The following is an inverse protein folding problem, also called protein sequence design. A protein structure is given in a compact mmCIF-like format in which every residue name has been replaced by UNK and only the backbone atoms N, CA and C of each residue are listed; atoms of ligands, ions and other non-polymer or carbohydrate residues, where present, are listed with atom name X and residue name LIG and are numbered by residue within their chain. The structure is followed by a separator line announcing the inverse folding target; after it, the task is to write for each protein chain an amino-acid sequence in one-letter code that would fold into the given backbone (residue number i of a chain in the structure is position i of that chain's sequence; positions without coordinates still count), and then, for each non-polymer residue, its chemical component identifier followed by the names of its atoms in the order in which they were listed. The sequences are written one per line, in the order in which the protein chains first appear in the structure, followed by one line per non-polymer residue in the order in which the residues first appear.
data_IF_122857723767
#
_entry.id   IF_122857723767
#
_cell.length_a   1.000
_cell.length_b   1.000
_cell.length_c   1.000
_cell.angle_alpha   90.00
_cell.angle_beta   90.00
_cell.angle_gamma   90.00
#
_symmetry.space_group_name_H-M   'P 1'
#
loop_
_entity.id
_entity.type
_entity.pdbx_description
1 polymer ?
#
# COMPACT_ATOMS: atom_id res chain seq x y z
N UNK A 1 -25.14 -25.74 13.02
CA UNK A 1 -24.24 -26.70 13.62
C UNK A 1 -23.35 -26.52 12.50
N UNK A 2 -22.11 -25.57 13.08
CA UNK A 2 -21.28 -25.00 11.45
C UNK A 2 -20.03 -25.46 12.23
N UNK A 3 -19.41 -26.70 12.11
CA UNK A 3 -18.45 -27.56 12.79
C UNK A 3 -16.78 -26.25 12.49
N UNK A 4 -16.44 -25.41 13.38
CA UNK A 4 -15.07 -24.65 13.71
C UNK A 4 -14.51 -26.01 13.12
N UNK A 5 -13.71 -25.62 12.09
CA UNK A 5 -12.13 -26.74 11.62
C UNK A 5 -11.18 -25.86 12.15
N UNK A 6 -10.66 -26.37 13.21
CA UNK A 6 -9.63 -26.02 13.70
C UNK A 6 -8.55 -25.74 13.36
N UNK A 7 -7.57 -24.67 13.55
CA UNK A 7 -6.25 -24.06 13.30
C UNK A 7 -4.98 -25.71 13.35
N UNK A 8 -4.99 -25.85 12.31
CA UNK A 8 -3.79 -26.98 11.62
C UNK A 8 -2.31 -26.63 12.18
N UNK A 9 -2.45 -26.26 13.37
CA UNK A 9 -0.72 -25.56 13.71
C UNK A 9 0.22 -26.83 13.14
N UNK A 10 0.55 -26.49 12.32
CA UNK A 10 1.86 -26.99 11.89
C UNK A 10 2.70 -27.56 13.09
N UNK A 11 2.79 -28.67 12.94
CA UNK A 11 3.34 -29.65 14.32
C UNK A 11 5.03 -29.68 14.60
N UNK A 12 5.58 -28.53 13.87
CA UNK A 12 7.28 -28.50 13.86
C UNK A 12 7.50 -27.55 14.57
N UNK A 13 6.72 -26.16 15.22
CA UNK A 13 6.85 -25.35 16.03
C UNK A 13 7.77 -23.97 15.08
N UNK A 14 7.47 -24.64 14.16
CA UNK A 14 8.11 -23.19 12.97
C UNK A 14 7.48 -22.52 12.89
N UNK A 15 7.16 -21.07 12.87
CA UNK A 15 6.72 -19.61 12.29
C UNK A 15 6.23 -19.86 10.97
N UNK A 16 5.12 -19.56 10.62
CA UNK A 16 4.95 -19.31 9.20
C UNK A 16 4.80 -17.49 8.69
N UNK A 17 5.55 -16.89 8.15
CA UNK A 17 6.02 -15.86 7.93
C UNK A 17 5.21 -15.89 6.08
N UNK A 18 4.62 -14.85 5.93
CA UNK A 18 3.50 -14.64 5.12
C UNK A 18 4.73 -13.39 4.32
N UNK A 19 4.75 -13.47 3.00
CA UNK A 19 5.53 -11.95 2.44
C UNK A 19 5.06 -11.94 1.33
N UNK A 20 4.54 -10.55 0.56
CA UNK A 20 4.18 -9.94 -0.69
C UNK A 20 4.69 -8.98 -1.07
N UNK A 21 4.77 -8.52 -2.31
CA UNK A 21 5.67 -6.93 -2.52
C UNK A 21 4.88 -6.03 -2.86
N UNK A 22 4.99 -4.62 -2.50
CA UNK A 22 4.47 -3.12 -3.05
C UNK A 22 5.53 -3.01 -4.09
N UNK A 23 5.37 -2.76 -5.11
CA UNK A 23 6.67 -2.36 -5.91
C UNK A 23 6.07 -1.51 -6.80
N UNK A 24 4.84 -0.93 -6.95
CA UNK A 24 4.52 0.00 -8.14
C UNK A 24 3.54 1.08 -7.04
N UNK A 25 3.09 2.18 -7.97
CA UNK A 25 2.05 3.04 -7.26
C UNK A 25 0.84 2.64 -6.59
N UNK A 26 0.25 3.36 -5.45
CA UNK A 26 -0.21 3.04 -5.03
C UNK A 26 -1.44 3.51 -5.10
N UNK A 27 -2.52 2.26 -5.64
CA UNK A 27 -3.48 2.60 -6.82
C UNK A 27 -4.89 1.55 -5.69
N UNK A 28 -5.74 1.94 -5.81
CA UNK A 28 -6.92 0.43 -5.59
C UNK A 28 -6.56 -0.61 -5.37
N UNK A 29 -5.53 -0.67 -7.04
CA UNK A 29 -5.47 -2.46 -6.94
C UNK A 29 -4.54 -2.68 -5.91
N UNK A 30 -3.65 -1.85 -5.55
CA UNK A 30 -2.56 -2.45 -4.08
C UNK A 30 -3.39 -2.36 -3.15
N UNK A 31 -4.68 -1.47 -2.89
CA UNK A 31 -5.32 -1.56 -1.70
C UNK A 31 -5.46 -2.74 -1.42
N UNK A 32 -6.47 -3.27 -2.61
CA UNK A 32 -6.91 -4.72 -2.53
C UNK A 32 -6.16 -6.30 -3.01
N UNK A 33 -4.98 -5.64 -3.50
CA UNK A 33 -4.07 -7.17 -3.14
C UNK A 33 -3.84 -6.80 -1.91
N UNK A 34 -3.42 -6.07 -1.34
CA UNK A 34 -3.02 -5.70 0.43
C UNK A 34 -4.09 -6.86 1.33
N UNK A 35 -5.22 -6.26 1.25
CA UNK A 35 -6.30 -6.99 1.73
C UNK A 35 -6.47 -8.45 1.25
N UNK A 36 -6.12 -8.55 0.33
CA UNK A 36 -6.61 -10.09 -0.40
C UNK A 36 -4.77 -11.03 0.65
N UNK A 37 -3.85 -10.50 0.16
CA UNK A 37 -2.81 -10.72 1.13
C UNK A 37 -3.24 -11.38 2.37
N UNK A 38 -3.69 -10.23 2.97
CA UNK A 38 -3.61 -10.11 4.56
C UNK A 38 -4.85 -11.51 5.26
N UNK A 39 -5.46 -11.25 4.09
CA UNK A 39 -6.88 -12.49 4.47
C UNK A 39 -6.63 -13.75 4.46
N UNK A 40 -5.48 -14.13 2.78
CA UNK A 40 -4.68 -15.20 2.52
C UNK A 40 -3.63 -15.38 4.00
N UNK A 41 -3.39 -14.87 4.49
CA UNK A 41 -2.23 -14.37 5.82
C UNK A 41 -3.09 -15.13 6.73
N UNK A 42 -4.20 -14.56 7.03
CA UNK A 42 -4.95 -14.89 8.32
C UNK A 42 -5.65 -16.59 7.99
N UNK A 43 -6.25 -16.69 7.13
CA UNK A 43 -6.82 -17.77 6.72
C UNK A 43 -5.39 -19.51 6.57
N UNK A 44 -3.74 -18.74 6.29
CA UNK A 44 -2.90 -19.98 6.20
C UNK A 44 -2.68 -20.03 7.86
N UNK A 45 -3.07 -19.10 8.86
CA UNK A 45 -2.49 -19.25 10.22
C UNK A 45 -1.17 -18.47 10.06
N UNK A 46 -0.78 -17.47 9.83
CA UNK A 46 0.76 -16.95 9.32
C UNK A 46 0.93 -16.10 10.96
N UNK A 47 1.80 -16.39 11.34
CA UNK A 47 2.57 -15.86 12.90
C UNK A 47 3.00 -14.24 12.32
N UNK A 48 3.31 -14.23 11.02
CA UNK A 48 3.83 -12.59 10.87
C UNK A 48 3.66 -12.58 9.23
N UNK A 49 3.38 -11.10 8.60
CA UNK A 49 3.09 -10.96 7.19
C UNK A 49 4.30 -9.62 7.24
N UNK A 50 5.26 -10.00 6.20
CA UNK A 50 6.17 -9.43 5.60
C UNK A 50 6.39 -8.43 4.45
N UNK A 51 5.65 -7.39 4.47
CA UNK A 51 5.53 -6.13 2.95
C UNK A 51 6.79 -6.09 2.79
N UNK A 52 7.47 -6.12 1.28
CA UNK A 52 8.22 -6.06 0.78
C UNK A 52 7.97 -4.32 -0.08
N UNK A 53 8.39 -3.58 0.05
CA UNK A 53 8.09 -2.04 -0.26
C UNK A 53 9.06 -1.75 -1.02
N UNK A 54 8.64 -1.10 -2.62
CA UNK A 54 9.52 -0.12 -2.79
C UNK A 54 8.54 0.60 -3.88
N UNK A 55 8.18 1.71 -3.79
CA UNK A 55 7.22 2.56 -4.00
C UNK A 55 7.77 4.23 -3.92
N UNK A 56 7.29 5.13 -4.87
CA UNK A 56 7.55 6.94 -5.01
C UNK A 56 5.72 6.93 -4.55
N UNK A 57 5.17 6.12 -4.02
CA UNK A 57 3.54 6.64 -3.31
C UNK A 57 2.71 6.55 -4.55
N UNK A 58 1.58 7.66 -4.25
CA UNK A 58 0.07 7.35 -4.96
C UNK A 58 -1.45 7.61 -4.21
N UNK A 59 -2.28 6.90 -4.32
CA UNK A 59 -3.37 8.26 -4.39
C UNK A 59 -3.67 7.72 -2.42
N UNK A 60 -3.67 8.63 -1.93
CA UNK A 60 -4.45 9.21 -0.63
C UNK A 60 -5.30 8.26 -0.17
N UNK A 61 -6.14 7.89 -0.16
CA UNK A 61 -7.42 7.10 -0.11
C UNK A 61 -7.47 5.64 -0.15
N UNK A 62 -6.60 5.26 -1.29
CA UNK A 62 -5.71 3.80 -1.24
C UNK A 62 -4.75 3.55 -0.26
N UNK A 63 -3.35 4.82 0.54
CA UNK A 63 -3.05 4.84 1.01
C UNK A 63 -3.58 4.57 2.81
N UNK A 64 -4.35 5.66 2.75
CA UNK A 64 -5.57 5.17 4.05
C UNK A 64 -6.01 4.23 4.56
N UNK A 65 -6.46 3.72 3.33
CA UNK A 65 -7.43 2.11 3.70
C UNK A 65 -6.50 1.06 3.96
N UNK A 66 -5.25 1.15 3.36
CA UNK A 66 -4.23 0.24 3.50
C UNK A 66 -3.41 0.29 4.97
N UNK A 67 -3.13 1.64 5.71
CA UNK A 67 -2.85 2.26 6.62
C UNK A 67 -3.81 1.65 7.98
N UNK A 68 -5.58 1.39 7.35
CA UNK A 68 -6.53 1.32 8.30
C UNK A 68 -6.35 -0.24 8.45
N UNK A 69 -6.17 -0.96 7.34
CA UNK A 69 -5.86 -2.62 7.34
C UNK A 69 -4.63 -3.18 8.38
N UNK A 70 -3.44 -2.73 8.09
CA UNK A 70 -2.23 -2.30 9.12
C UNK A 70 -2.65 -2.31 10.67
N UNK A 71 -2.94 -1.13 10.69
CA UNK A 71 -3.28 -0.89 12.40
C UNK A 71 -4.30 -2.06 12.86
N UNK A 72 -4.84 -2.43 11.87
CA UNK A 72 -5.79 -3.46 12.65
C UNK A 72 -6.13 -4.89 12.16
N UNK A 73 -4.96 -4.86 11.74
CA UNK A 73 -4.72 -6.70 11.55
C UNK A 73 -4.06 -7.34 12.80
N UNK A 74 -4.73 -8.88 12.75
CA UNK A 74 -4.55 -9.75 13.96
C UNK A 74 -3.11 -10.07 13.83
N UNK A 75 -2.51 -10.56 12.90
CA UNK A 75 -1.35 -10.58 12.64
C UNK A 75 -0.18 -9.70 12.52
N UNK A 76 0.89 -9.43 13.15
CA UNK A 76 2.23 -8.50 13.14
C UNK A 76 2.51 -8.48 11.58
N UNK A 77 2.76 -7.07 10.78
CA UNK A 77 2.84 -6.44 9.87
C UNK A 77 3.84 -5.76 10.19
N UNK A 78 4.89 -6.16 9.29
CA UNK A 78 6.62 -6.03 9.68
C UNK A 78 6.60 -5.08 7.78
N UNK A 79 7.25 -3.69 7.19
CA UNK A 79 7.57 -3.96 6.19
C UNK A 79 9.01 -3.67 5.88
N UNK A 80 9.44 -4.29 5.49
CA UNK A 80 11.02 -4.31 4.45
C UNK A 80 11.57 -3.39 3.08
N UNK A 81 11.84 -2.03 2.91
CA UNK A 81 12.09 -0.55 2.53
C UNK A 81 13.08 -1.47 1.61
N UNK A 82 12.97 -2.20 0.47
CA UNK A 82 14.10 -2.48 -0.70
C UNK A 82 14.84 -1.21 -1.11
N UNK A 83 13.91 -0.50 -1.38
CA UNK A 83 14.80 1.13 -1.68
C UNK A 83 13.72 2.16 -1.32
N UNK A 84 12.71 2.17 -1.71
CA UNK A 84 11.99 3.67 -0.99
C UNK A 84 10.56 3.13 -0.43
N UNK A 85 10.04 4.18 0.53
CA UNK A 85 8.78 4.27 1.24
C UNK A 85 8.55 6.15 0.78
N UNK A 86 7.98 6.29 -0.28
CA UNK A 86 8.20 7.96 -0.38
C UNK A 86 6.73 7.64 -0.67
N UNK A 87 5.86 9.23 -0.26
CA UNK A 87 4.73 10.12 0.35
C UNK A 87 3.67 8.70 0.78
N UNK A 88 2.67 8.34 0.23
CA UNK A 88 1.66 7.20 0.39
C UNK A 88 2.27 5.96 0.95
N UNK A 89 3.30 5.34 0.21
CA UNK A 89 4.91 4.56 0.85
C UNK A 89 4.98 4.68 2.31
N UNK A 90 5.27 5.91 2.76
CA UNK A 90 5.63 6.20 4.14
C UNK A 90 4.55 6.20 4.92
N UNK A 91 3.36 6.61 4.82
CA UNK A 91 1.97 6.31 5.35
C UNK A 91 1.64 5.18 5.81
N UNK A 92 2.09 3.87 4.90
CA UNK A 92 2.01 2.48 4.50
C UNK A 92 2.88 2.19 5.78
N UNK A 93 3.99 2.29 5.30
CA UNK A 93 4.99 1.66 6.30
C UNK A 93 5.05 2.38 8.12
N UNK A 94 4.78 3.55 8.09
CA UNK A 94 4.71 4.16 9.16
C UNK A 94 3.35 3.08 10.32
N UNK A 95 2.32 2.88 9.21
CA UNK A 95 1.15 1.59 9.92
C UNK A 95 1.90 0.36 10.47
N UNK A 96 2.70 0.14 10.19
CA UNK A 96 3.53 -1.34 10.40
C UNK A 96 4.16 -1.87 11.93
N UNK A 97 4.20 -2.87 12.38
CA UNK A 97 4.47 -3.25 13.72
C UNK A 97 6.15 -2.85 13.35
N UNK A 98 6.71 -3.47 12.65
CA UNK A 98 8.05 -2.76 12.59
C UNK A 98 8.32 -2.72 10.67
N UNK A 99 9.66 -1.72 11.19
CA UNK A 99 10.29 -0.90 9.53
C UNK A 99 11.78 -1.40 9.43
N UNK A 100 12.25 -1.97 8.72
CA UNK A 100 13.35 -2.19 8.26
C UNK A 100 13.79 -1.52 6.62
N UNK A 101 14.89 -0.73 6.44
CA UNK A 101 15.08 -0.51 5.36
C UNK A 101 16.51 -1.01 4.92
N UNK A 102 16.79 -1.05 3.95
CA UNK A 102 17.77 -1.61 3.28
C UNK A 102 18.78 -0.36 3.02
N UNK A 103 20.31 -0.85 3.03
CA UNK A 103 21.19 0.84 3.37
C UNK A 103 21.03 1.24 1.99
N UNK A 104 20.96 2.70 1.88
CA UNK A 104 20.98 3.70 0.95
C UNK A 104 19.15 3.65 0.61
N UNK A 105 18.39 2.87 1.46
CA UNK A 105 17.10 3.40 1.17
C UNK A 105 16.53 4.37 2.16
N UNK A 106 15.14 4.69 1.21
CA UNK A 106 14.45 6.03 2.28
C UNK A 106 13.50 5.83 2.38
N UNK A 107 12.61 6.85 3.29
CA UNK A 107 11.49 6.49 4.08
C UNK A 107 11.05 7.93 4.23
N UNK A 108 9.78 8.86 4.07
CA UNK A 108 9.22 10.58 4.13
C UNK A 108 8.63 10.96 2.68
N UNK A 109 9.08 12.07 2.70
CA UNK A 109 8.03 12.42 1.10
C UNK A 109 6.90 12.87 1.34
N UNK A 110 5.80 12.60 2.48
CA UNK A 110 4.60 12.55 2.37
C UNK A 110 4.09 13.91 1.82
N UNK A 111 4.67 14.79 0.97
CA UNK A 111 3.18 15.80 1.04
C UNK A 111 2.14 15.64 -0.15
N UNK A 112 1.32 16.12 -0.19
CA UNK A 112 0.04 15.80 -1.17
C UNK A 112 0.08 16.84 -2.28
N UNK A 113 0.41 16.59 -3.62
CA UNK A 113 0.57 16.71 -4.79
C UNK A 113 -0.91 16.64 -5.84
N UNK A 114 -1.25 17.40 -6.63
CA UNK A 114 -1.56 17.36 -7.42
C UNK A 114 -1.06 15.61 -8.84
N UNK A 115 -1.91 16.03 -10.11
CA UNK A 115 -1.35 14.83 -10.75
C UNK A 115 -0.47 15.65 -11.47
N UNK A 116 0.12 17.35 -11.35
CA UNK A 116 1.90 17.54 -12.28
C UNK A 116 2.19 17.91 -11.44
N UNK A 117 2.42 17.16 -9.90
CA UNK A 117 3.38 17.64 -9.03
C UNK A 117 3.53 18.43 -8.17
N UNK A 118 2.06 19.40 -8.56
CA UNK A 118 2.23 20.61 -7.60
C UNK A 118 1.58 20.54 -6.38
N UNK A 119 2.04 21.13 -5.05
CA UNK A 119 1.68 20.65 -3.62
C UNK A 119 0.13 21.62 -3.61
N UNK A 120 -0.64 20.45 -2.95
CA UNK A 120 -2.20 20.80 -2.67
C UNK A 120 -2.41 22.00 -2.23
N UNK A 121 -3.75 22.76 -1.47
CA UNK A 121 -3.70 23.38 -0.76
C UNK A 121 -3.69 22.87 0.58
N UNK A 122 -3.63 23.99 1.50
CA UNK A 122 -2.89 23.24 2.53
C UNK A 122 -4.00 22.37 3.93
N UNK A 123 -5.61 23.12 3.51
CA UNK A 123 -6.38 21.62 4.07
C UNK A 123 -6.04 20.40 4.12
N UNK A 124 -5.05 19.86 2.62
CA UNK A 124 -4.89 18.54 2.59
C UNK A 124 -3.53 17.99 3.37
N UNK A 125 -2.82 19.16 3.06
CA UNK A 125 -1.41 18.96 3.71
C UNK A 125 -1.84 19.14 5.26
N UNK A 126 -2.61 19.72 6.13
CA UNK A 126 -3.18 19.59 7.16
C UNK A 126 -3.59 18.24 7.51
N UNK A 127 -4.45 17.78 6.68
CA UNK A 127 -5.15 16.53 6.76
C UNK A 127 -4.32 15.34 7.06
N UNK A 128 -3.17 15.20 6.25
CA UNK A 128 -1.91 14.71 5.71
C UNK A 128 -1.05 14.51 7.07
N UNK A 129 -0.90 15.53 7.22
CA UNK A 129 0.19 15.86 8.58
C UNK A 129 -0.77 15.24 9.90
N UNK A 130 -1.52 15.41 10.09
CA UNK A 130 -2.95 14.71 11.48
C UNK A 130 -2.94 13.07 11.44
N UNK A 131 -3.08 13.04 9.84
CA UNK A 131 -3.01 11.46 9.45
C UNK A 131 -1.39 10.92 9.66
N UNK A 132 -0.33 11.02 8.94
CA UNK A 132 0.78 10.90 9.79
C UNK A 132 1.09 10.83 10.94
N UNK A 133 0.75 12.15 11.87
CA UNK A 133 1.10 12.31 13.59
C UNK A 133 0.15 10.81 14.11
N UNK A 134 -1.31 10.72 13.55
CA UNK A 134 -1.75 9.64 14.19
C UNK A 134 -1.25 7.93 14.40
N UNK A 135 -1.26 8.03 13.00
CA UNK A 135 -0.20 6.70 12.86
C UNK A 135 0.47 6.32 13.39
N UNK A 136 1.35 7.74 13.65
CA UNK A 136 2.92 7.00 14.50
C UNK A 136 1.93 6.94 15.92
N UNK A 137 1.38 7.96 16.58
CA UNK A 137 0.97 7.90 17.97
C UNK A 137 0.14 6.64 18.20
N UNK A 138 -0.50 5.66 17.28
CA UNK A 138 -1.38 4.27 16.96
C UNK A 138 0.04 3.33 17.84
N UNK A 139 0.97 3.52 17.78
CA UNK A 139 2.26 2.55 18.26
C UNK A 139 2.74 2.67 19.18
N UNK A 140 1.86 3.64 20.17
CA UNK A 140 1.75 4.22 21.52
C UNK A 140 3.30 4.45 22.39
N UNK A 141 4.13 4.53 23.52
CA UNK A 141 5.21 4.71 23.94
C UNK A 141 6.07 3.52 24.14
N UNK A 142 7.27 3.18 24.19
CA UNK A 142 7.89 2.39 24.33
C UNK A 142 8.57 3.02 25.59
N UNK A 143 9.39 2.15 27.14
CA UNK A 143 10.81 2.00 28.20
C UNK A 143 11.66 2.87 27.31
N UNK A 144 12.02 3.79 27.55
CA UNK A 144 12.89 4.19 27.33
C UNK A 144 14.39 4.01 27.84
N UNK A 145 14.24 4.36 29.42
CA UNK A 145 15.13 3.54 30.79
C UNK A 145 14.49 3.83 31.30
N UNK A 146 15.21 3.04 33.05
CA UNK A 146 14.29 2.95 34.07
C UNK A 146 15.53 3.41 34.95
N UNK A 147 15.35 4.67 35.89
CA UNK A 147 16.51 4.93 36.08
C UNK A 147 15.66 4.89 38.10
N UNK A 148 16.43 4.20 38.34
CA UNK A 148 15.03 3.61 40.01
C UNK A 148 14.21 3.18 40.02
N UNK A 149 13.38 4.63 40.78
CA UNK A 149 11.80 4.01 40.50
C UNK A 149 11.10 4.48 39.26
N UNK A 150 12.11 5.56 38.49
CA UNK A 150 11.51 6.55 37.56
C UNK A 150 11.59 5.74 36.24
N UNK A 151 10.48 5.53 35.31
CA UNK A 151 10.59 5.45 34.03
C UNK A 151 10.63 6.39 32.94
N UNK A 152 11.09 6.66 32.07
CA UNK A 152 11.45 7.25 30.89
C UNK A 152 10.67 6.63 29.92
N UNK A 153 9.50 7.56 29.30
CA UNK A 153 9.18 6.78 27.91
C UNK A 153 9.54 7.83 26.89
N UNK A 154 9.36 7.27 25.75
CA UNK A 154 9.55 7.56 24.58
C UNK A 154 8.53 6.75 23.75
N UNK A 155 8.27 8.01 22.46
CA UNK A 155 7.21 7.27 21.23
C UNK A 155 8.16 6.39 20.67
N UNK A 156 7.42 5.20 20.22
CA UNK A 156 7.69 4.25 19.37
C UNK A 156 8.51 4.94 18.26
N UNK A 157 7.13 5.39 17.19
CA UNK A 157 7.99 6.40 16.48
C UNK A 157 7.53 7.87 16.76
N UNK A 158 8.37 9.06 16.65
CA UNK A 158 7.90 10.32 17.14
C UNK A 158 6.60 10.77 15.98
N UNK A 159 5.92 11.29 16.80
CA UNK A 159 4.80 11.89 15.70
C UNK A 159 5.57 13.35 15.08
N UNK A 160 6.08 14.16 15.99
CA UNK A 160 6.10 14.94 14.86
C UNK A 160 7.97 15.04 13.87
N UNK A 161 8.20 13.71 13.95
CA UNK A 161 8.93 13.29 12.88
C UNK A 161 8.09 13.04 11.88
N UNK A 162 6.79 12.12 11.85
CA UNK A 162 6.08 11.76 11.34
C UNK A 162 5.11 13.24 10.32
N UNK A 163 4.93 14.15 10.81
CA UNK A 163 4.19 15.63 10.60
C UNK A 163 5.13 16.06 9.49
N UNK A 164 6.89 16.27 10.01
CA UNK A 164 7.17 16.81 9.33
C UNK A 164 8.09 15.89 8.15
N UNK A 165 7.14 14.98 7.75
CA UNK A 165 7.42 14.06 6.30
C UNK A 165 6.73 14.82 5.39
N UNK A 166 5.34 15.30 6.13
CA UNK A 166 4.17 16.21 4.83
C UNK A 166 5.27 17.52 4.58
N UNK A 167 5.86 18.32 5.39
CA UNK A 167 6.61 19.56 5.44
C UNK A 167 5.47 20.77 5.96
N UNK A 168 6.08 21.88 5.93
CA UNK A 168 4.69 22.89 6.54
C UNK A 168 4.56 23.67 5.25
N UNK A 169 3.52 24.45 5.30
CA UNK A 169 2.92 24.95 4.09
C UNK A 169 4.07 26.70 4.44
N UNK A 170 4.19 27.06 3.34
CA UNK A 170 4.52 28.78 3.41
C UNK A 170 3.82 29.63 3.92
N UNK A 171 4.02 30.04 5.11
CA UNK A 171 3.63 31.10 5.80
C UNK A 171 3.83 31.63 7.15
N UNK A 172 4.65 30.84 7.87
CA UNK A 172 5.22 30.57 8.99
C UNK A 172 6.98 30.77 8.80
N UNK A 173 7.48 31.66 8.98
CA UNK A 173 9.33 32.23 8.50
C UNK A 173 10.21 31.15 9.08
N UNK A 174 9.64 29.95 9.64
CA UNK A 174 10.63 28.20 9.95
C UNK A 174 10.38 27.85 8.48
N UNK A 175 10.83 27.37 7.41
CA UNK A 175 10.17 26.61 6.06
C UNK A 175 10.69 25.63 6.61
N UNK A 176 10.45 24.11 7.14
CA UNK A 176 10.56 23.13 7.85
C UNK A 176 10.41 22.32 5.86
N UNK A 177 11.35 22.00 5.08
CA UNK A 177 11.48 21.25 4.39
C UNK A 177 10.91 19.81 4.42
N UNK A 178 10.15 19.45 3.42
CA UNK A 178 9.53 17.79 3.29
C UNK A 178 11.09 17.29 3.71
N UNK A 179 10.69 16.42 5.13
CA UNK A 179 11.34 15.42 5.31
C UNK A 179 11.18 13.67 4.93
N UNK A 180 12.61 13.59 4.35
CA UNK A 180 13.07 12.23 3.89
C UNK A 180 13.86 11.59 4.73
N UNK A 181 13.70 10.65 5.46
CA UNK A 181 15.36 9.89 5.94
C UNK A 181 15.84 8.91 5.12
N UNK A 182 16.98 8.85 5.34
CA UNK A 182 17.88 7.59 5.18
C UNK A 182 17.72 6.44 5.85
N UNK A 183 18.15 5.38 5.55
CA UNK A 183 18.18 4.31 6.14
C UNK A 183 18.72 4.55 7.75
N UNK A 184 19.95 5.14 7.97
CA UNK A 184 20.75 5.58 9.16
C UNK A 184 19.86 6.60 9.81
N UNK A 185 19.54 7.45 8.93
CA UNK A 185 18.84 8.44 9.76
C UNK A 185 17.33 8.17 10.61
N UNK A 186 16.88 6.95 9.63
CA UNK A 186 15.64 6.28 10.43
C UNK A 186 16.17 5.41 12.00
N UNK A 187 17.03 4.67 11.39
CA UNK A 187 17.37 3.87 12.61
C UNK A 187 17.47 4.96 13.96
N UNK A 188 18.51 5.70 13.51
CA UNK A 188 19.07 6.85 14.42
C UNK A 188 17.83 7.59 15.54
N UNK A 189 17.03 7.53 14.60
CA UNK A 189 15.71 8.35 14.91
C UNK A 189 14.38 7.39 15.82
N UNK A 190 15.34 6.03 15.74
CA UNK A 190 13.98 5.02 15.75
C UNK A 190 12.74 4.54 14.86
N UNK A 191 12.97 4.92 13.56
CA UNK A 191 12.23 5.10 12.36
C UNK A 191 11.83 3.54 11.86
N UNK A 192 13.45 2.90 12.11
CA UNK A 192 13.19 1.89 11.64
C UNK A 192 13.85 0.83 12.91
N UNK A 193 13.44 -0.63 12.97
CA UNK A 193 14.20 -1.47 13.81
C UNK A 193 15.73 -1.78 13.61
N UNK A 194 15.99 -1.59 11.96
CA UNK A 194 17.12 -2.28 11.51
C UNK A 194 17.65 -1.93 10.69
N UNK A 195 18.90 -2.24 9.77
CA UNK A 195 18.69 -2.29 7.89
C UNK A 195 18.97 -3.80 7.75
N UNK A 196 18.34 -3.66 6.90
CA UNK A 196 18.80 -5.58 6.14
C UNK A 196 18.85 -5.44 4.49
N UNK A 197 19.62 -6.20 3.47
CA UNK A 197 20.05 -6.47 2.48
C UNK A 197 18.36 -7.49 1.88
N UNK A 198 17.42 -8.20 2.76
CA UNK A 198 16.80 -9.06 1.88
C UNK A 198 15.40 -9.13 3.76
N UNK A 199 14.62 -10.16 3.03
CA UNK A 199 13.69 -10.56 4.14
C UNK A 199 13.86 -11.66 4.96
N UNK A 200 15.19 -12.56 4.75
CA UNK A 200 15.74 -13.36 5.65
C UNK A 200 16.85 -12.89 6.61
N UNK A 201 17.53 -11.43 6.14
CA UNK A 201 17.72 -10.99 7.23
C UNK A 201 17.06 -10.14 8.24
N UNK A 202 16.16 -9.34 7.27
CA UNK A 202 14.88 -8.81 8.21
C UNK A 202 14.51 -9.79 9.71
N UNK A 203 14.28 -11.24 9.18
CA UNK A 203 13.89 -11.97 9.72
C UNK A 203 15.22 -12.38 11.35
N UNK A 204 16.09 -12.33 10.56
CA UNK A 204 17.46 -13.01 11.73
C UNK A 204 17.47 -12.00 12.40
N UNK A 205 17.74 -10.62 11.98
CA UNK A 205 17.53 -9.45 12.72
C UNK A 205 17.14 -9.21 14.00
N UNK A 206 15.81 -9.86 13.88
CA UNK A 206 14.42 -9.87 14.35
C UNK A 206 14.53 -11.33 15.86
N UNK A 207 15.10 -12.03 15.11
CA UNK A 207 15.21 -13.03 15.91
C UNK A 207 14.88 -14.70 15.65
N UNK A 208 13.95 -13.95 14.61
CA UNK A 208 12.94 -15.00 14.04
C UNK A 208 13.95 -16.19 13.05
N UNK A 209 14.36 -17.24 13.79
CA UNK A 209 15.66 -18.17 13.13
C UNK A 209 14.62 -19.25 12.62
N UNK A 210 13.68 -19.80 13.08
CA UNK A 210 13.08 -21.22 12.71
C UNK A 210 11.70 -20.81 12.16
N UNK A 211 11.46 -20.67 11.17
CA UNK A 211 10.77 -20.33 9.68
C UNK A 211 10.60 -20.63 8.82
N UNK A 212 8.78 -21.02 8.23
CA UNK A 212 8.62 -20.95 7.20
C UNK A 212 8.47 -20.12 6.13
N UNK A 213 8.95 -19.95 5.32
CA UNK A 213 8.83 -18.46 4.05
C UNK A 213 7.47 -19.07 2.91
N UNK A 214 6.89 -17.93 2.98
CA UNK A 214 5.36 -18.31 1.96
C UNK A 214 5.39 -16.74 1.08
N UNK A 215 5.45 -16.69 0.06
CA UNK A 215 5.67 -15.50 -1.03
C UNK A 215 5.12 -16.33 -1.98
N UNK A 216 3.94 -14.85 -1.92
CA UNK A 216 2.46 -14.66 -2.62
C UNK A 216 3.23 -14.75 -3.64
N UNK A 217 2.44 -15.49 -4.64
CA UNK A 217 2.87 -15.66 -5.92
C UNK A 217 1.37 -15.30 -7.30
N UNK A 218 0.76 -14.17 -7.72
CA UNK A 218 -0.19 -14.13 -8.37
C UNK A 218 -1.15 -14.85 -9.16
N UNK A 219 -1.83 -15.09 -9.16
CA UNK A 219 -2.49 -16.08 -9.94
C UNK A 219 -2.38 -15.73 -11.66
N UNK A 220 -3.10 -16.42 -12.39
CA UNK A 220 -2.93 -16.40 -13.81
C UNK A 220 -4.43 -14.99 -13.72
N UNK A 221 -5.02 -15.14 -12.76
CA UNK A 221 -6.38 -14.29 -12.89
C UNK A 221 -5.91 -13.25 -12.56
N UNK A 222 -5.06 -12.75 -11.46
CA UNK A 222 -4.23 -11.53 -10.94
C UNK A 222 -3.34 -10.56 -12.27
N UNK A 223 -2.85 -11.77 -12.95
CA UNK A 223 -1.79 -11.20 -14.21
C UNK A 223 -2.53 -10.66 -15.34
N UNK A 224 -4.17 -11.53 -15.67
CA UNK A 224 -4.74 -11.03 -16.58
C UNK A 224 -5.47 -9.86 -16.16
N UNK A 225 -5.91 -9.64 -14.95
CA UNK A 225 -6.41 -8.49 -14.66
C UNK A 225 -5.41 -7.15 -14.24
N UNK A 226 -4.09 -7.10 -14.33
CA UNK A 226 -3.47 -6.46 -14.25
C UNK A 226 -2.73 -5.96 -15.20
N UNK A 227 -2.89 -7.06 -16.06
CA UNK A 227 -2.54 -6.92 -17.88
C UNK A 227 -3.96 -6.13 -18.51
N UNK A 228 -5.44 -6.25 -17.73
CA UNK A 228 -6.26 -5.39 -18.56
C UNK A 228 -6.53 -4.56 -17.81
N UNK A 229 -5.62 -3.97 -16.73
CA UNK A 229 -6.01 -2.39 -16.28
C UNK A 229 -4.65 -1.82 -16.44
N UNK A 230 -3.87 -2.46 -17.30
CA UNK A 230 -2.48 -1.33 -17.76
C UNK A 230 -2.90 -0.29 -18.39
N UNK A 231 -2.43 1.25 -18.12
CA UNK A 231 -3.09 2.86 -18.57
C UNK A 231 -3.09 2.19 -20.50
N UNK A 232 -2.06 1.50 -20.90
CA UNK A 232 -2.01 1.63 -22.44
C UNK A 232 -3.20 0.62 -23.07
N UNK A 233 -3.36 -0.53 -22.46
CA UNK A 233 -4.34 -1.53 -22.83
C UNK A 233 -5.85 -1.05 -22.85
N UNK A 234 -5.86 0.08 -21.51
CA UNK A 234 -7.02 0.51 -21.52
C UNK A 234 -7.48 1.70 -22.44
N UNK A 235 -6.38 2.38 -22.75
CA UNK A 235 -6.28 3.64 -23.87
C UNK A 235 -7.25 2.91 -25.00
N UNK A 236 -6.42 1.63 -25.55
CA UNK A 236 -6.51 0.87 -27.11
C UNK A 236 -8.03 0.46 -26.53
N UNK A 237 -9.20 0.04 -25.34
CA UNK A 237 -10.59 -0.59 -25.33
C UNK A 237 -10.90 0.85 -25.70
N UNK A 238 -10.71 1.90 -24.61
CA UNK A 238 -11.05 3.20 -24.91
C UNK A 238 -11.18 3.34 -26.65
N UNK A 239 -9.99 3.40 -27.40
CA UNK A 239 -10.39 3.38 -28.63
C UNK A 239 -10.99 2.93 -29.48
N UNK A 240 -11.22 1.88 -29.28
CA UNK A 240 -12.30 0.33 -29.48
C UNK A 240 -13.46 0.76 -29.45
N UNK A 241 -13.71 1.72 -28.31
CA UNK A 241 -15.18 2.20 -27.89
C UNK A 241 -15.88 3.06 -28.68
N UNK A 242 -14.83 3.91 -28.60
CA UNK A 242 -15.27 5.46 -29.48
C UNK A 242 -15.19 5.58 -31.01
N UNK A 243 -14.22 4.55 -31.13
CA UNK A 243 -13.68 4.26 -33.06
C UNK A 243 -15.39 3.46 -32.87
N UNK A 244 -15.24 1.97 -32.70
CA UNK A 244 -16.53 1.47 -33.26
C UNK A 244 -18.07 2.15 -33.24
N UNK A 245 -18.14 2.68 -32.19
CA UNK A 245 -19.57 3.56 -31.82
C UNK A 245 -19.54 4.61 -33.71
N UNK A 246 -18.17 5.84 -33.44
CA UNK A 246 -17.91 6.10 -34.72
C UNK A 246 -18.31 5.93 -35.50
N UNK A 247 -17.61 4.69 -36.55
CA UNK A 247 -17.50 3.95 -37.44
C UNK A 247 -19.12 3.22 -37.17
N UNK A 248 -19.58 2.73 -36.56
CA UNK A 248 -21.42 2.48 -37.04
C UNK A 248 -22.15 3.09 -37.06
N UNK A 249 -21.91 4.61 -36.53
CA UNK A 249 -22.74 5.75 -36.67
C UNK A 249 -22.79 6.15 -37.88
N UNK A 250 -21.43 6.03 -38.90
CA UNK A 250 -21.06 7.04 -40.05
C UNK A 250 -21.55 5.42 -40.85
N UNK A 251 -21.41 4.29 -40.93
CA UNK A 251 -21.64 3.79 -41.97
C UNK A 251 -22.91 2.18 -41.55
N UNK A 252 -24.12 2.97 -40.60
CA UNK A 252 -25.30 1.90 -40.52
C UNK A 252 -25.52 0.49 -40.92
N UNK A 253 -25.36 -0.79 -40.53
CA UNK A 253 -25.75 -1.93 -40.97
C UNK A 253 -24.66 -3.06 -41.29
N UNK A 254 -23.25 -2.48 -41.00
CA UNK A 254 -21.90 -2.81 -41.40
C UNK A 254 -21.92 -3.82 -39.89
N UNK A 255 -22.31 -3.62 -38.49
CA UNK A 255 -22.41 -4.51 -37.44
C UNK A 255 -20.93 -4.89 -37.10
N UNK A 256 -19.62 -4.89 -37.73
CA UNK A 256 -18.61 -5.12 -36.99
C UNK A 256 -17.89 -4.33 -36.34
N UNK A 257 -17.94 -2.85 -36.59
CA UNK A 257 -17.82 -1.84 -35.58
C UNK A 257 -18.57 -1.67 -34.34
N UNK A 258 -19.76 -2.27 -34.21
CA UNK A 258 -20.33 -1.87 -33.31
C UNK A 258 -19.91 -3.19 -32.32
N UNK A 259 -19.88 -4.71 -32.67
CA UNK A 259 -19.18 -5.71 -32.32
C UNK A 259 -17.74 -5.20 -31.45
N UNK A 260 -16.69 -4.30 -31.91
CA UNK A 260 -15.32 -3.97 -31.77
C UNK A 260 -15.93 -3.43 -30.62
N UNK A 261 -16.68 -2.43 -30.67
CA UNK A 261 -17.05 -1.59 -29.32
C UNK A 261 -17.16 -2.23 -28.34
N UNK A 262 -18.18 -2.93 -28.16
CA UNK A 262 -18.99 -3.94 -27.38
C UNK A 262 -17.78 -4.36 -26.72
N UNK A 263 -17.09 -5.47 -27.35
CA UNK A 263 -15.68 -5.91 -27.16
C UNK A 263 -14.40 -5.18 -26.08
N UNK A 264 -14.61 -3.98 -26.93
CA UNK A 264 -13.79 -3.37 -25.71
C UNK A 264 -14.40 -2.99 -24.70
N UNK A 265 -15.53 -2.44 -24.80
CA UNK A 265 -16.04 -2.16 -23.27
C UNK A 265 -16.51 -3.44 -21.94
N UNK A 266 -16.31 -4.54 -22.54
CA UNK A 266 -16.55 -5.83 -22.13
C UNK A 266 -14.70 -5.75 -21.33
N UNK A 267 -13.63 -5.44 -22.31
CA UNK A 267 -12.98 -5.72 -21.88
C UNK A 267 -12.13 -4.43 -21.26
N UNK A 268 -12.64 -3.18 -20.98
CA UNK A 268 -12.69 -2.20 -20.24
C UNK A 268 -13.29 -2.34 -19.06
N UNK A 269 -14.53 -2.06 -18.77
CA UNK A 269 -15.25 -2.32 -17.56
C UNK A 269 -14.96 -4.20 -16.64
N UNK A 270 -14.79 -4.85 -17.58
CA UNK A 270 -15.04 -6.60 -16.66
C UNK A 270 -13.86 -5.98 -15.67
N UNK A 271 -12.15 -5.94 -15.78
CA UNK A 271 -11.51 -5.69 -15.03
C UNK A 271 -11.77 -4.94 -13.66
N UNK A 272 -12.31 -3.41 -14.15
CA UNK A 272 -12.02 -2.20 -12.75
C UNK A 272 -13.83 -3.09 -12.40
N UNK A 273 -14.78 -4.02 -12.98
CA UNK A 273 -16.00 -4.05 -11.95
C UNK A 273 -15.52 -5.10 -11.11
N UNK A 274 -14.51 -6.15 -11.23
CA UNK A 274 -14.19 -7.44 -10.53
C UNK A 274 -13.12 -6.81 -9.55
N UNK A 275 -12.58 -5.71 -10.00
CA UNK A 275 -11.89 -4.95 -9.13
C UNK A 275 -12.53 -4.43 -8.07
N UNK A 276 -14.14 -3.85 -7.90
CA UNK A 276 -14.77 -3.59 -7.16
C UNK A 276 -14.49 -1.60 -7.21
N UNK A 277 -13.91 -0.96 -8.56
CA UNK A 277 -13.46 0.31 -8.88
C UNK A 277 -14.77 0.97 -9.57
N UNK A 278 -15.76 -0.46 -10.30
CA UNK A 278 -17.21 0.37 -10.91
C UNK A 278 -18.05 -0.15 -10.15
N UNK A 279 -19.25 0.70 -9.93
CA UNK A 279 -20.62 0.13 -9.31
C UNK A 279 -21.45 -0.24 -10.55
N UNK A 280 -21.99 -0.99 -9.98
CA UNK A 280 -23.05 -2.41 -10.61
C UNK A 280 -23.95 -1.43 -12.08
N UNK A 281 -24.18 0.21 -11.64
CA UNK A 281 -25.01 0.84 -12.50
C UNK A 281 -24.11 1.42 -13.52
N UNK A 282 -22.54 1.37 -13.74
CA UNK A 282 -22.04 2.19 -14.51
C UNK A 282 -22.06 2.00 -15.58
N UNK A 283 -21.56 0.71 -15.78
CA UNK A 283 -21.69 0.10 -17.15
C UNK A 283 -23.17 -0.10 -17.51
N UNK A 284 -23.87 0.17 -16.94
CA UNK A 284 -25.43 -0.07 -17.21
C UNK A 284 -25.59 1.27 -18.18
N UNK A 285 -25.22 2.58 -17.72
CA UNK A 285 -25.58 3.93 -18.26
C UNK A 285 -24.47 3.97 -19.37
N UNK A 286 -23.85 2.99 -19.38
CA UNK A 286 -22.34 3.14 -20.56
C UNK A 286 -23.40 2.56 -22.05
N UNK A 287 -24.37 1.53 -21.65
CA UNK A 287 -24.88 1.17 -22.49
C UNK A 287 -26.81 1.51 -23.14
N UNK A 288 -26.66 2.32 -21.73
CA UNK A 288 -28.38 2.98 -22.58
C UNK A 288 -28.24 4.16 -23.00
N UNK A 289 -26.85 5.13 -23.05
CA UNK A 289 -26.89 6.74 -22.99
C UNK A 289 -26.25 6.86 -24.04
#
# INVERSE_FOLDING_TARGET
LGTFSGRAADSTGRKLVYTFPIREDIMPSVERLTGKCLAQADEMGADLVVIQMNTYGGVVAAADSIRTMLLNSRIPVWVWIDNQAASAGALIALAADRIYIRPGGNIGAASVVDQQGRPMPDKYQSFMRATMRSTAEAHGKVVERVDGTDTVWRWRRDPAIAEAMVGTTAGDSTTVGVLTLTADEALARHYSEGKAVSVAEVLSNAGVVDYTLYEYNPTTLDRVLGWLMNPFAQGIFIMLIVGGIYFELQTPGVGFPLVAAVLGAVLYFSPLYLEGMVQNWEPILFVVG
#
